data_IF_516030982646
#
_entry.id   IF_516030982646
#
_cell.length_a   1.000
_cell.length_b   1.000
_cell.length_c   1.000
_cell.angle_alpha   90.00
_cell.angle_beta   90.00
_cell.angle_gamma   90.00
#
_symmetry.space_group_name_H-M   'P 1'
#
loop_
_entity.id
_entity.type
_entity.pdbx_description
1 polymer ?
#
# COMPACT_ATOMS: atom_id res chain seq x y z
N UNK A 1 -12.96 -14.55 -32.49
CA UNK A 1 -12.00 -13.01 -31.93
C UNK A 1 -12.76 -12.32 -31.04
N UNK A 2 -11.61 -11.98 -30.39
CA UNK A 2 -12.20 -11.56 -29.23
C UNK A 2 -10.23 -10.55 -28.86
N UNK A 3 -10.15 -9.17 -29.35
CA UNK A 3 -9.09 -8.64 -28.73
C UNK A 3 -9.72 -8.39 -27.89
N UNK A 4 -8.27 -8.11 -26.29
CA UNK A 4 -8.65 -6.83 -25.40
C UNK A 4 -7.02 -6.52 -25.69
N UNK A 5 -6.81 -5.35 -25.77
CA UNK A 5 -5.65 -4.79 -25.33
C UNK A 5 -5.42 -4.43 -24.44
N UNK A 6 -4.34 -5.13 -23.96
CA UNK A 6 -3.32 -4.50 -22.64
C UNK A 6 -2.44 -3.44 -23.23
N UNK A 7 -2.59 -2.25 -23.02
CA UNK A 7 -1.86 -1.52 -23.18
C UNK A 7 -0.60 -1.72 -22.10
N UNK A 8 0.52 -1.60 -22.83
CA UNK A 8 1.89 -1.73 -22.13
C UNK A 8 1.98 -0.02 -21.68
N UNK A 9 2.12 0.35 -20.59
CA UNK A 9 2.57 1.60 -20.51
C UNK A 9 4.42 1.17 -20.16
N UNK A 10 4.87 1.62 -21.97
CA UNK A 10 6.53 1.92 -21.61
C UNK A 10 6.79 3.12 -21.14
N UNK A 11 7.45 2.73 -20.06
CA UNK A 11 8.12 3.93 -18.84
C UNK A 11 9.32 4.11 -19.28
N UNK A 12 9.39 5.77 -20.23
CA UNK A 12 10.46 5.72 -20.52
C UNK A 12 11.53 5.73 -19.64
N UNK A 13 12.85 5.37 -19.69
CA UNK A 13 13.88 5.71 -18.95
C UNK A 13 14.53 6.72 -19.36
N UNK A 14 14.59 8.16 -18.66
CA UNK A 14 15.44 9.07 -19.07
C UNK A 14 16.39 8.83 -19.08
N UNK A 15 17.72 9.05 -19.98
CA UNK A 15 18.82 8.69 -20.22
C UNK A 15 19.46 9.39 -19.47
N UNK A 16 20.53 9.27 -18.46
CA UNK A 16 21.16 10.33 -18.15
C UNK A 16 22.67 9.60 -18.14
N UNK A 17 23.67 9.67 -18.99
CA UNK A 17 24.95 10.01 -19.24
C UNK A 17 25.85 8.82 -18.18
N UNK A 18 26.36 7.62 -18.47
CA UNK A 18 27.87 7.36 -18.31
C UNK A 18 28.49 6.92 -17.30
N UNK A 19 27.91 6.35 -16.45
CA UNK A 19 28.90 5.04 -15.80
C UNK A 19 28.00 3.92 -16.29
N UNK A 20 28.98 2.68 -15.96
CA UNK A 20 28.10 1.30 -16.04
C UNK A 20 27.10 1.25 -15.01
N UNK A 21 25.76 1.83 -15.43
CA UNK A 21 24.89 1.39 -14.59
C UNK A 21 24.42 0.23 -14.59
N UNK A 22 24.35 -0.09 -13.21
CA UNK A 22 23.96 -1.04 -12.74
C UNK A 22 22.27 -1.29 -12.92
N UNK A 23 21.91 -2.22 -13.64
CA UNK A 23 21.07 -2.52 -14.32
C UNK A 23 20.11 -2.77 -12.99
N UNK A 24 18.87 -2.52 -12.50
CA UNK A 24 17.94 -2.29 -11.43
C UNK A 24 17.04 -3.25 -12.06
N UNK A 25 17.00 -4.93 -11.84
CA UNK A 25 15.75 -5.73 -11.75
C UNK A 25 14.85 -5.57 -11.03
N UNK A 26 13.66 -5.73 -10.98
CA UNK A 26 12.03 -5.78 -9.84
C UNK A 26 11.62 -6.97 -9.88
N UNK A 27 11.38 -7.22 -8.43
CA UNK A 27 10.96 -8.50 -8.07
C UNK A 27 10.05 -8.21 -6.93
N UNK A 28 8.99 -9.31 -6.88
CA UNK A 28 8.67 -9.56 -5.61
C UNK A 28 9.28 -9.54 -4.20
N UNK A 29 8.76 -9.08 -3.63
CA UNK A 29 9.60 -9.45 -2.25
C UNK A 29 9.51 -10.80 -1.39
N UNK A 30 10.24 -11.52 -1.31
CA UNK A 30 10.33 -12.81 -0.49
C UNK A 30 10.76 -12.74 1.11
N UNK A 31 10.82 -13.53 1.57
CA UNK A 31 10.73 -13.69 3.09
C UNK A 31 12.18 -13.45 3.77
N UNK A 32 13.18 -14.25 2.62
CA UNK A 32 14.58 -13.95 2.87
C UNK A 32 15.09 -12.65 2.51
N UNK A 33 14.64 -11.48 2.07
CA UNK A 33 14.70 -10.19 2.35
C UNK A 33 14.36 -9.58 3.18
N UNK A 34 13.68 -10.19 4.43
CA UNK A 34 13.09 -9.04 5.35
C UNK A 34 14.10 -7.65 6.31
N UNK A 35 15.41 -8.50 6.48
CA UNK A 35 16.51 -8.01 7.32
C UNK A 35 17.39 -6.90 6.18
N UNK A 36 17.66 -6.98 4.49
CA UNK A 36 18.17 -6.07 4.10
C UNK A 36 16.66 -5.10 3.77
N UNK A 37 15.66 -5.02 3.53
CA UNK A 37 14.94 -4.26 3.46
C UNK A 37 14.54 -3.26 4.98
N UNK A 38 14.85 -4.17 6.10
CA UNK A 38 14.89 -3.05 7.14
C UNK A 38 15.86 -2.18 6.89
N UNK A 39 16.83 -2.44 7.06
CA UNK A 39 17.89 -2.01 6.98
C UNK A 39 18.18 -0.95 5.57
N UNK A 40 17.55 -1.01 4.59
CA UNK A 40 17.02 0.20 3.31
C UNK A 40 16.10 1.28 3.88
N UNK A 41 15.37 0.84 4.49
CA UNK A 41 14.17 1.54 4.99
C UNK A 41 14.51 2.67 6.37
N UNK A 42 15.44 1.88 6.71
CA UNK A 42 15.86 3.38 7.92
C UNK A 42 16.92 3.86 7.32
N UNK A 43 17.50 4.12 6.49
CA UNK A 43 18.13 4.65 5.39
C UNK A 43 17.44 5.83 4.20
N UNK A 44 16.67 5.22 3.78
CA UNK A 44 15.55 5.91 3.04
C UNK A 44 14.61 6.80 4.04
N UNK A 45 13.70 6.03 4.62
CA UNK A 45 12.71 6.93 5.68
C UNK A 45 13.15 7.68 7.11
N UNK A 46 12.76 8.32 7.57
CA UNK A 46 12.69 8.98 8.77
C UNK A 46 11.73 8.44 9.61
N UNK A 47 11.19 7.16 9.37
CA UNK A 47 10.25 6.22 10.07
C UNK A 47 10.66 5.31 10.25
N UNK A 48 9.98 4.60 11.47
CA UNK A 48 10.58 2.94 12.21
C UNK A 48 9.27 2.81 12.23
N UNK A 49 9.37 1.70 11.19
CA UNK A 49 7.74 0.45 11.39
C UNK A 49 8.24 -0.10 12.17
N UNK A 50 7.40 -0.92 12.87
CA UNK A 50 7.33 -2.24 13.88
C UNK A 50 7.39 -3.39 13.24
N UNK A 51 7.63 -4.54 13.70
CA UNK A 51 7.44 -5.49 13.71
C UNK A 51 6.75 -6.36 12.78
N UNK A 52 5.30 -6.03 13.44
CA UNK A 52 4.12 -6.25 12.81
C UNK A 52 3.38 -5.81 11.29
N UNK A 53 4.37 -4.62 11.33
CA UNK A 53 4.09 -3.94 9.32
C UNK A 53 4.69 -4.89 8.62
N UNK A 54 5.90 -5.53 9.13
CA UNK A 54 6.78 -6.52 8.14
C UNK A 54 6.27 -7.84 8.24
N UNK A 55 5.70 -8.14 9.07
CA UNK A 55 4.62 -9.55 9.15
C UNK A 55 3.77 -9.77 8.30
N UNK A 56 3.27 -8.13 7.54
CA UNK A 56 1.62 -7.89 7.09
C UNK A 56 2.54 -7.91 5.56
N UNK A 57 3.42 -7.42 5.48
CA UNK A 57 3.91 -7.57 3.97
C UNK A 57 3.67 -9.05 3.27
N UNK A 58 3.73 -10.03 3.90
CA UNK A 58 3.38 -11.43 3.31
C UNK A 58 1.94 -11.83 3.30
N UNK A 59 1.07 -10.90 3.77
CA UNK A 59 -0.27 -11.51 3.88
C UNK A 59 -1.31 -10.54 2.83
N UNK A 60 -2.20 -11.15 2.59
CA UNK A 60 -3.73 -10.87 1.29
C UNK A 60 -3.83 -9.57 1.55
N UNK A 61 -4.04 -8.84 0.97
CA UNK A 61 -4.33 -7.20 0.58
C UNK A 61 -2.80 -6.60 0.79
N UNK A 62 -1.53 -6.76 0.90
CA UNK A 62 -0.17 -6.34 0.17
C UNK A 62 0.08 -6.61 -0.41
N UNK A 63 1.00 -5.70 -1.70
CA UNK A 63 1.90 -6.36 -2.13
C UNK A 63 3.45 -5.44 -2.26
N UNK A 64 4.33 -6.15 -2.40
CA UNK A 64 5.63 -4.99 -2.25
C UNK A 64 6.39 -5.60 -3.07
N UNK A 65 7.15 -5.16 -4.00
CA UNK A 65 8.48 -4.91 -4.72
C UNK A 65 9.72 -4.55 -4.76
N UNK A 66 10.25 -5.53 -4.53
CA UNK A 66 11.96 -4.66 -4.50
C UNK A 66 13.38 -4.13 -5.66
N UNK A 67 13.65 -3.42 -5.93
CA UNK A 67 14.55 -3.01 -6.95
C UNK A 67 16.10 -3.45 -6.42
N UNK A 68 16.56 -4.46 -7.19
CA UNK A 68 17.71 -5.53 -6.69
C UNK A 68 18.86 -4.69 -7.70
N UNK A 69 19.99 -4.59 -7.51
CA UNK A 69 20.88 -4.68 -8.86
C UNK A 69 21.56 -5.66 -9.01
N UNK A 70 21.95 -5.84 -10.44
CA UNK A 70 22.47 -6.92 -11.34
C UNK A 70 24.08 -6.85 -11.42
N UNK A 71 24.48 -7.64 -11.33
CA UNK A 71 24.38 -9.30 -11.01
C UNK A 71 24.43 -9.51 -9.16
N UNK A 72 24.82 -8.22 -8.17
CA UNK A 72 25.40 -8.75 -7.19
C UNK A 72 23.51 -8.89 -6.45
N UNK A 73 22.40 -8.44 -6.63
CA UNK A 73 21.28 -9.04 -6.01
C UNK A 73 20.98 -7.97 -4.91
N UNK A 74 21.94 -6.83 -4.69
CA UNK A 74 21.95 -6.14 -3.60
C UNK A 74 20.12 -5.35 -3.80
N UNK A 75 19.34 -5.11 -2.58
CA UNK A 75 17.96 -4.29 -2.95
C UNK A 75 18.61 -2.94 -2.34
N UNK A 76 18.24 -1.89 -3.64
CA UNK A 76 18.37 -0.77 -3.60
C UNK A 76 17.52 -0.29 -3.31
N UNK A 77 15.98 -0.43 -3.86
CA UNK A 77 14.82 -0.07 -4.32
C UNK A 77 13.28 -0.62 -3.31
N UNK A 78 12.40 0.03 -2.93
CA UNK A 78 11.79 -0.57 -2.33
C UNK A 78 10.45 0.28 -2.80
N UNK A 79 9.11 -0.28 -3.24
CA UNK A 79 7.40 0.09 -3.34
C UNK A 79 6.44 -0.85 -2.73
N UNK A 80 5.95 -0.61 -1.77
CA UNK A 80 4.93 -1.27 -0.94
C UNK A 80 3.25 -0.49 -0.84
N UNK A 81 2.53 -1.32 -0.95
CA UNK A 81 1.43 -0.87 -1.42
C UNK A 81 0.06 -1.79 -0.45
N UNK A 82 -0.76 -1.15 0.23
CA UNK A 82 -2.05 -2.30 0.74
C UNK A 82 -3.11 -1.70 -0.07
N UNK A 83 -3.79 -2.79 -0.15
CA UNK A 83 -4.84 -2.68 -1.62
C UNK A 83 -6.27 -2.85 -0.24
N UNK A 84 -6.87 -1.74 0.06
CA UNK A 84 -7.91 -1.73 0.68
C UNK A 84 -9.26 -1.62 0.17
N UNK A 85 -9.70 -3.01 -0.16
CA UNK A 85 -11.64 -2.85 -1.19
C UNK A 85 -12.23 -2.37 -0.14
N UNK A 86 -12.93 -1.12 -1.06
CA UNK A 86 -14.14 -0.64 -0.16
C UNK A 86 -15.51 -1.78 -0.62
N UNK A 87 -15.68 -2.52 0.47
CA UNK A 87 -16.84 -3.03 0.04
C UNK A 87 -18.04 -2.33 -0.07
N UNK A 88 -19.08 -2.48 -0.41
CA UNK A 88 -20.47 -1.91 -0.42
C UNK A 88 -20.91 -1.08 0.67
N UNK A 89 -20.33 -0.43 1.57
CA UNK A 89 -20.21 0.63 2.57
C UNK A 89 -21.25 2.05 2.14
N UNK A 90 -22.56 1.32 1.96
CA UNK A 90 -23.24 2.08 2.09
C UNK A 90 -23.09 2.89 3.79
N UNK A 91 -22.54 4.09 3.91
CA UNK A 91 -22.38 4.86 5.65
C UNK A 91 -23.44 4.51 6.23
N UNK A 92 -23.43 3.65 7.55
CA UNK A 92 -24.49 3.56 8.31
C UNK A 92 -25.21 3.81 8.11
N UNK A 93 -26.80 4.11 7.99
CA UNK A 93 -27.68 4.82 7.90
C UNK A 93 -27.80 5.65 9.39
N UNK A 94 -27.69 6.94 9.42
CA UNK A 94 -28.19 7.86 10.32
C UNK A 94 -28.95 7.40 11.45
N UNK A 95 -29.19 6.39 12.02
CA UNK A 95 -30.71 6.17 12.30
C UNK A 95 -30.47 5.66 14.08
N UNK A 96 -29.85 7.08 14.63
CA UNK A 96 -29.57 7.64 15.61
C UNK A 96 -29.34 9.37 16.20
N UNK A 97 -30.28 9.97 14.82
CA UNK A 97 -30.02 11.43 15.57
C UNK A 97 -32.14 11.58 15.73
N UNK A 98 -32.96 11.35 15.22
CA UNK A 98 -34.03 11.49 14.87
C UNK A 98 -35.25 10.84 16.19
N UNK A 99 -34.93 9.92 16.79
CA UNK A 99 -35.56 9.50 18.18
C UNK A 99 -35.09 10.31 19.45
N UNK A 100 -34.31 10.80 19.51
CA UNK A 100 -33.81 11.58 20.49
C UNK A 100 -34.50 13.15 20.62
N UNK A 101 -35.05 13.45 19.35
CA UNK A 101 -35.59 14.77 19.35
C UNK A 101 -37.13 14.83 19.70
N UNK A 102 -37.43 13.48 19.30
CA UNK A 102 -39.02 13.16 19.38
C UNK A 102 -39.57 13.02 20.66
N UNK A 103 -38.59 12.43 21.94
CA UNK A 103 -38.82 11.93 22.93
C UNK A 103 -38.33 12.84 23.93
N UNK A 104 -38.30 14.55 23.35
CA UNK A 104 -38.66 15.37 24.63
C UNK A 104 -39.21 16.29 24.38
N UNK A 105 -40.48 16.08 23.33
CA UNK A 105 -41.31 17.28 23.05
C UNK A 105 -42.46 16.68 23.91
N UNK A 106 -42.54 15.34 24.40
CA UNK A 106 -43.49 14.81 25.14
C UNK A 106 -43.69 15.01 26.47
N UNK A 107 -42.99 15.92 27.44
CA UNK A 107 -42.79 15.88 28.82
C UNK A 107 -42.63 17.28 29.34
N UNK A 108 -43.39 18.04 28.79
CA UNK A 108 -44.19 19.69 28.67
C UNK A 108 -44.86 19.68 28.76
N UNK A 109 -46.05 18.80 28.28
CA UNK A 109 -47.64 18.95 28.37
C UNK A 109 -49.03 18.43 29.27
N UNK A 110 -48.23 17.66 30.36
CA UNK A 110 -49.48 17.37 30.95
C UNK A 110 -49.09 17.69 32.36
N UNK A 111 -49.72 19.09 32.96
CA UNK A 111 -50.23 19.33 34.15
C UNK A 111 -51.78 19.79 33.62
#
# INVERSE_FOLDING_TARGET
AASSCVERADLEVGATRGGTESEIAFRELQARDVIELRELQLALFPVRYSDSFYDRLFTDGHYTAVGCTVPDGEIVAVASVRIVQRGDDAPPAQRNLREAVENKADVAGQR
#
